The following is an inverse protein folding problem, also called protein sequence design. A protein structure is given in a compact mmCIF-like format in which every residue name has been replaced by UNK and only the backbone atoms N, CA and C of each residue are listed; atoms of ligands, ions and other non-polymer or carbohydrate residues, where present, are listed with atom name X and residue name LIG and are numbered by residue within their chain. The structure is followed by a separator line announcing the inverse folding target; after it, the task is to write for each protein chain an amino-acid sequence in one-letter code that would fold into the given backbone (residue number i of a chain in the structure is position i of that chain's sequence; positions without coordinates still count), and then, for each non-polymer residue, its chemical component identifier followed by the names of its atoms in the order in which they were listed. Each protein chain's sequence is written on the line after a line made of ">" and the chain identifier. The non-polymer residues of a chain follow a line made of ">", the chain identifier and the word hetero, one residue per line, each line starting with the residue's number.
data_IF_139404595140
#
_entry.id   IF_139404595140
#
_cell.length_a   1.000
_cell.length_b   1.000
_cell.length_c   1.000
_cell.angle_alpha   90.00
_cell.angle_beta   90.00
_cell.angle_gamma   90.00
#
_symmetry.space_group_name_H-M   'P 1'
#
loop_
_entity.id
_entity.type
_entity.pdbx_description
1 polymer ?
#
# COMPACT_ATOMS: atom_id res chain seq x y z
N UNK A 1 10.04 -19.38 -3.11
CA UNK A 1 8.91 -19.38 -2.19
C UNK A 1 9.26 -18.10 -1.61
N UNK A 2 8.22 -16.74 -1.99
CA UNK A 2 8.68 -15.45 -1.31
C UNK A 2 7.09 -15.72 -0.24
N UNK A 3 7.52 -15.60 0.75
CA UNK A 3 6.49 -15.74 2.20
C UNK A 3 5.50 -14.90 1.94
N UNK A 4 4.73 -14.37 2.44
CA UNK A 4 3.59 -13.78 2.59
C UNK A 4 3.99 -12.28 3.39
N UNK A 5 4.87 -13.26 4.32
CA UNK A 5 5.39 -12.08 5.05
C UNK A 5 5.73 -10.89 4.83
N UNK A 6 6.96 -10.85 3.15
CA UNK A 6 7.76 -9.86 2.75
C UNK A 6 7.16 -8.73 2.33
N UNK A 7 5.65 -8.32 2.07
CA UNK A 7 4.92 -7.77 1.81
C UNK A 7 3.90 -7.19 3.13
N UNK A 8 4.07 -7.60 4.00
CA UNK A 8 3.76 -7.17 5.01
C UNK A 8 4.66 -6.59 5.77
N UNK A 9 6.14 -7.05 5.73
CA UNK A 9 7.52 -6.35 6.26
C UNK A 9 8.14 -5.33 5.18
N UNK A 10 7.13 -5.08 4.28
CA UNK A 10 7.36 -4.07 3.49
C UNK A 10 6.46 -2.65 3.33
N UNK A 11 4.79 -2.92 4.09
CA UNK A 11 4.12 -2.19 4.48
C UNK A 11 4.60 -1.64 5.80
N UNK A 12 5.28 -2.42 6.54
CA UNK A 12 5.71 -2.28 8.02
C UNK A 12 6.98 -0.91 7.72
N UNK A 13 7.91 -1.41 6.87
CA UNK A 13 8.80 -0.06 6.28
C UNK A 13 8.52 0.87 6.09
N UNK A 14 7.67 1.31 5.73
CA UNK A 14 6.56 2.97 5.35
C UNK A 14 6.60 3.58 6.24
N UNK A 15 5.87 3.23 7.44
CA UNK A 15 5.38 3.77 9.05
C UNK A 15 6.83 5.06 9.08
N UNK A 16 5.76 6.04 9.65
CA UNK A 16 6.18 7.48 9.60
C UNK A 16 7.54 7.93 10.48
N UNK A 17 7.57 6.17 11.21
CA UNK A 17 8.54 6.57 12.69
C UNK A 17 9.03 5.47 13.06
N UNK A 18 10.29 5.70 13.73
CA UNK A 18 10.74 4.12 14.00
C UNK A 18 10.07 3.06 15.04
N UNK A 19 9.31 3.90 16.30
CA UNK A 19 8.99 2.99 17.19
C UNK A 19 7.53 2.34 16.66
N UNK A 20 6.55 2.85 15.65
CA UNK A 20 5.87 2.27 15.10
C UNK A 20 6.09 1.07 14.18
N UNK A 21 7.25 1.31 13.34
CA UNK A 21 8.28 -0.04 12.69
C UNK A 21 7.98 -0.97 13.73
N UNK A 22 8.71 -0.61 14.79
CA UNK A 22 9.58 -1.59 15.43
C UNK A 22 7.82 -2.65 16.31
N UNK A 23 6.86 -1.68 17.18
CA UNK A 23 5.44 -2.16 17.25
C UNK A 23 4.95 -3.50 16.16
N UNK A 24 4.55 -2.74 14.96
CA UNK A 24 4.33 -3.47 13.88
C UNK A 24 4.97 -5.00 13.49
N UNK A 25 6.94 -4.76 13.63
CA UNK A 25 7.56 -5.58 13.35
C UNK A 25 7.25 -7.06 14.63
N UNK A 26 6.90 -6.63 15.67
CA UNK A 26 6.87 -7.51 16.84
C UNK A 26 5.78 -8.03 16.73
N UNK A 27 4.27 -7.49 16.34
CA UNK A 27 3.34 -8.43 16.28
C UNK A 27 2.78 -9.46 14.94
N UNK A 28 4.31 -8.72 14.11
CA UNK A 28 4.39 -9.84 12.92
C UNK A 28 5.11 -11.20 13.37
N UNK A 29 6.17 -11.04 14.21
CA UNK A 29 7.04 -11.72 14.60
C UNK A 29 6.77 -13.07 15.49
N UNK A 30 5.51 -12.33 16.01
CA UNK A 30 5.12 -13.50 17.54
C UNK A 30 4.00 -14.17 16.76
N UNK A 31 3.02 -13.45 15.47
CA UNK A 31 2.16 -14.17 15.65
C UNK A 31 2.61 -15.09 13.79
N UNK A 32 3.45 -15.84 13.44
CA UNK A 32 3.33 -16.47 12.50
C UNK A 32 1.85 -17.79 12.33
N UNK A 33 0.64 -17.79 11.72
CA UNK A 33 -0.71 -17.89 11.39
C UNK A 33 -1.67 -17.45 12.24
N UNK A 34 -1.70 -16.04 11.33
CA UNK A 34 -2.90 -15.11 11.75
C UNK A 34 -4.42 -15.90 11.19
N UNK A 35 -4.85 -16.45 11.91
CA UNK A 35 -6.45 -16.46 12.07
C UNK A 35 -6.55 -14.53 12.64
N UNK A 36 -6.31 -13.75 11.79
CA UNK A 36 -6.80 -12.40 11.85
C UNK A 36 -8.30 -12.47 12.39
N UNK A 37 -9.20 -12.28 13.42
CA UNK A 37 -10.43 -11.69 13.87
C UNK A 37 -10.63 -10.70 13.08
N UNK A 38 -11.84 -10.00 14.01
CA UNK A 38 -11.94 -8.83 13.04
C UNK A 38 -11.01 -7.98 13.98
N UNK A 39 -10.37 -6.74 12.56
CA UNK A 39 -9.45 -5.76 12.86
C UNK A 39 -10.49 -4.41 13.28
N UNK A 40 -10.68 -4.63 15.00
CA UNK A 40 -11.01 -3.42 15.76
C UNK A 40 -10.25 -2.55 16.30
N UNK A 41 -10.14 -2.11 14.90
CA UNK A 41 -9.07 -1.03 14.64
C UNK A 41 -9.52 0.08 15.00
N UNK A 42 -8.97 1.61 15.40
CA UNK A 42 -9.54 3.15 15.65
C UNK A 42 -10.14 3.19 14.03
N UNK A 43 -11.26 3.80 14.02
CA UNK A 43 -12.04 3.72 11.99
C UNK A 43 -10.96 4.78 11.63
N UNK A 44 -10.64 5.96 12.31
CA UNK A 44 -10.23 6.63 12.11
C UNK A 44 -8.58 6.09 10.75
N UNK A 45 -8.10 5.46 11.43
CA UNK A 45 -6.63 4.96 11.24
C UNK A 45 -7.37 3.57 10.22
N UNK A 46 -8.09 2.71 9.85
CA UNK A 46 -8.77 1.74 8.81
C UNK A 46 -8.65 2.14 8.09
N UNK A 47 -9.06 3.18 7.38
CA UNK A 47 -9.06 3.58 5.83
C UNK A 47 -7.17 3.49 5.64
N UNK A 48 -6.85 4.46 6.20
CA UNK A 48 -5.20 4.62 5.80
C UNK A 48 -4.74 3.10 6.10
N UNK A 49 -4.56 2.57 7.03
CA UNK A 49 -3.76 0.86 6.63
C UNK A 49 -4.37 0.90 5.48
N UNK A 50 -5.79 0.45 5.21
CA UNK A 50 -6.05 0.08 3.92
C UNK A 50 -5.61 0.43 2.71
N UNK A 51 -5.63 1.64 2.94
CA UNK A 51 -4.99 2.32 1.02
C UNK A 51 -3.46 2.01 1.23
N UNK A 52 -2.76 2.08 2.40
CA UNK A 52 -1.20 1.68 1.93
C UNK A 52 -1.17 0.10 2.13
N UNK A 53 -1.71 -1.48 2.23
CA UNK A 53 -1.68 -2.22 2.13
C UNK A 53 -1.99 -2.24 0.10
N UNK A 54 -2.77 -1.64 -0.20
CA UNK A 54 -3.13 -1.45 -1.44
C UNK A 54 -2.32 -0.83 -2.49
N UNK A 55 -1.44 0.21 -2.05
CA UNK A 55 -0.18 0.55 -2.67
C UNK A 55 0.66 -0.44 -3.14
N UNK A 56 0.94 -1.25 -1.82
CA UNK A 56 2.13 -2.10 -2.10
C UNK A 56 1.79 -3.61 -2.90
N UNK A 57 0.65 -3.87 -2.94
CA UNK A 57 -0.03 -4.88 -4.00
C UNK A 57 0.16 -4.11 -4.96
N UNK A 58 -0.34 -3.00 -5.23
CA UNK A 58 -0.05 -2.11 -6.62
C UNK A 58 0.96 -2.08 -7.48
N UNK A 59 2.13 -2.27 -6.27
CA UNK A 59 3.44 -1.22 -6.72
C UNK A 59 4.48 -1.67 -7.63
N UNK A 60 4.29 -3.37 -8.10
CA UNK A 60 5.08 -3.91 -8.95
C UNK A 60 4.44 -3.81 -10.52
N UNK A 61 2.91 -3.97 -10.34
CA UNK A 61 2.07 -3.18 -11.56
C UNK A 61 1.65 -4.42 -12.15
N UNK A 62 1.62 -5.75 -11.39
CA UNK A 62 1.32 -6.84 -11.37
C UNK A 62 0.45 -8.02 -10.68
N UNK A 63 -0.55 -7.26 -10.65
CA UNK A 63 -1.92 -7.45 -9.37
C UNK A 63 -2.05 -9.10 -10.00
N UNK A 64 -1.60 -10.19 -8.27
CA UNK A 64 -1.43 -11.68 -8.82
C UNK A 64 -3.33 -11.99 -7.75
N UNK A 65 -3.57 -12.65 -8.39
CA UNK A 65 -5.41 -13.13 -7.54
C UNK A 65 -4.76 -13.52 -6.64
N UNK A 66 -3.98 -13.93 -5.73
CA UNK A 66 -3.72 -14.27 -4.32
C UNK A 66 -3.41 -12.89 -3.71
N UNK A 67 -3.39 -11.49 -4.39
CA UNK A 67 -3.19 -10.38 -3.39
C UNK A 67 -4.62 -9.64 -2.99
N UNK A 68 -5.30 -9.92 -4.68
CA UNK A 68 -6.78 -9.79 -4.21
C UNK A 68 -7.60 -10.18 -3.49
N UNK A 69 -7.28 -11.75 -3.22
CA UNK A 69 -7.90 -12.39 -2.41
C UNK A 69 -7.88 -12.36 -0.75
N UNK A 70 -6.55 -11.91 -0.59
CA UNK A 70 -5.91 -10.84 0.18
C UNK A 70 -6.60 -9.82 0.70
N UNK A 71 -6.32 -8.79 0.24
CA UNK A 71 -7.21 -7.37 -0.03
C UNK A 71 -8.52 -7.42 0.65
N UNK A 72 -9.52 -8.50 -0.07
CA UNK A 72 -10.90 -8.66 0.12
C UNK A 72 -11.28 -9.18 1.53
N UNK A 73 -9.93 -10.44 2.23
CA UNK A 73 -10.02 -10.96 3.48
C UNK A 73 -9.55 -9.81 3.96
N UNK A 74 -8.74 -9.20 4.17
CA UNK A 74 -8.53 -7.56 4.89
C UNK A 74 -9.73 -6.91 4.84
N UNK A 75 -10.28 -6.21 3.70
CA UNK A 75 -11.81 -5.78 4.02
C UNK A 75 -12.94 -6.24 4.66
N UNK A 76 -12.75 -7.55 4.88
CA UNK A 76 -13.73 -8.09 5.81
C UNK A 76 -13.77 -7.88 6.92
N UNK A 77 -12.30 -7.97 7.36
CA UNK A 77 -11.63 -7.95 8.98
C UNK A 77 -11.86 -6.69 9.24
N UNK A 78 -11.82 -5.41 8.26
CA UNK A 78 -11.56 -3.74 8.60
C UNK A 78 -12.79 -3.79 8.84
N UNK A 79 -14.10 -4.22 8.94
CA UNK A 79 -15.39 -4.15 8.54
C UNK A 79 -15.77 -3.11 7.56
N UNK A 80 -15.26 -3.28 5.96
CA UNK A 80 -15.94 -2.46 5.42
C UNK A 80 -16.30 -3.27 4.49
N UNK A 81 -17.52 -2.49 3.79
CA UNK A 81 -18.12 -2.99 2.25
C UNK A 81 -17.31 -3.99 1.55
N UNK A 82 -17.89 -4.94 1.07
CA UNK A 82 -16.64 -5.72 -0.11
C UNK A 82 -16.71 -5.15 -1.17
N UNK A 83 -17.05 -3.62 -1.95
CA UNK A 83 -16.72 -2.92 -2.91
C UNK A 83 -15.31 -2.25 -2.62
N UNK A 84 -15.40 -1.90 -1.29
CA UNK A 84 -14.48 -1.22 -0.84
C UNK A 84 -12.59 -1.49 -0.98
N UNK A 85 -12.65 -3.26 -1.34
CA UNK A 85 -11.60 -3.61 -1.88
C UNK A 85 -10.89 -3.15 -3.01
N UNK A 86 -12.37 -3.57 -4.17
CA UNK A 86 -12.28 -3.29 -5.78
C UNK A 86 -11.70 -2.13 -5.74
N UNK A 87 -12.80 -0.93 -5.05
CA UNK A 87 -12.28 0.48 -5.08
C UNK A 87 -11.11 1.26 -4.55
N UNK A 88 -10.27 0.71 -3.95
CA UNK A 88 -8.93 1.06 -3.23
C UNK A 88 -8.20 0.56 -3.81
N UNK A 89 -8.11 -0.95 -4.45
CA UNK A 89 -6.98 -1.58 -5.32
C UNK A 89 -7.06 -0.86 -6.76
N UNK A 90 -8.41 -0.19 -7.37
CA UNK A 90 -8.85 0.14 -8.56
C UNK A 90 -7.65 2.21 -8.05
N UNK A 91 -7.83 2.59 -6.71
CA UNK A 91 -6.96 3.61 -6.66
C UNK A 91 -5.85 3.22 -6.65
N UNK A 92 -5.27 2.21 -5.98
CA UNK A 92 -3.60 2.07 -6.02
C UNK A 92 -2.97 1.92 -7.74
N UNK A 93 -3.85 1.62 -8.53
CA UNK A 93 -3.37 0.90 -9.85
C UNK A 93 -3.26 2.30 -10.51
N UNK A 94 -4.45 3.81 -10.24
CA UNK A 94 -4.18 4.69 -10.80
C UNK A 94 -3.02 5.35 -10.20
N UNK A 95 -2.87 5.27 -8.74
CA UNK A 95 -1.66 6.17 -7.89
C UNK A 95 -0.22 5.33 -8.57
N UNK A 96 0.25 4.08 -8.73
CA UNK A 96 0.86 4.11 -9.29
C UNK A 96 1.64 4.20 -11.11
N UNK A 97 0.49 4.24 -11.60
CA UNK A 97 0.24 4.98 -12.97
C UNK A 97 0.67 6.33 -13.11
N UNK A 98 0.32 7.13 -12.18
CA UNK A 98 0.39 8.49 -12.35
C UNK A 98 1.97 8.75 -11.84
N UNK A 99 2.18 8.15 -11.02
CA UNK A 99 3.90 8.65 -10.08
C UNK A 99 4.56 8.46 -11.61
N UNK A 100 4.66 6.82 -12.26
CA UNK A 100 5.28 6.23 -13.55
C UNK A 100 5.33 7.90 -14.41
N UNK A 101 4.21 8.15 -14.81
CA UNK A 101 4.08 9.40 -15.91
C UNK A 101 4.59 10.82 -15.39
N UNK A 102 4.30 11.07 -13.45
CA UNK A 102 5.36 12.07 -12.83
C UNK A 102 6.74 11.40 -13.71
N UNK A 103 7.57 10.47 -13.35
CA UNK A 103 8.91 10.35 -13.36
C UNK A 103 9.23 10.15 -14.97
N UNK A 104 8.13 10.06 -15.74
CA UNK A 104 8.71 10.22 -17.05
C UNK A 104 9.19 11.69 -17.65
N UNK A 105 7.98 12.90 -16.42
CA UNK A 105 7.81 14.09 -16.46
C UNK A 105 9.20 14.34 -16.09
N UNK A 106 9.53 13.97 -14.82
CA UNK A 106 10.50 15.35 -14.39
C UNK A 106 12.29 14.45 -15.08
N UNK A 107 12.25 13.21 -15.34
CA UNK A 107 13.60 12.62 -16.46
C UNK A 107 13.33 13.84 -17.70
N UNK A 108 12.16 14.04 -18.30
CA UNK A 108 12.10 14.63 -20.00
C UNK A 108 12.65 16.59 -19.49
N UNK A 109 12.55 16.80 -18.32
CA UNK A 109 12.33 18.18 -17.80
C UNK A 109 14.38 18.26 -17.42
N UNK A 110 15.05 17.07 -17.63
CA UNK A 110 16.42 17.18 -16.80
C UNK A 110 17.08 17.70 -18.48
N UNK A 111 16.25 17.08 -19.69
CA UNK A 111 16.98 17.55 -20.83
C UNK A 111 16.10 18.92 -21.33
N UNK A 112 15.60 19.69 -21.17
CA UNK A 112 15.05 21.00 -21.18
C UNK A 112 15.64 22.26 -21.00
N UNK A 113 16.01 22.74 -21.92
CA UNK A 113 16.93 23.90 -21.70
C UNK A 113 16.31 25.16 -21.15
N UNK A 114 16.74 26.05 -19.89
CA UNK A 114 15.64 26.56 -18.91
C UNK A 114 15.52 27.88 -20.25
N UNK A 115 14.59 28.26 -20.08
CA UNK A 115 13.66 29.62 -20.53
C UNK A 115 13.01 30.40 -19.13
N UNK A 116 13.98 31.29 -19.07
CA UNK A 116 13.64 32.26 -17.84
C UNK A 116 12.26 33.53 -18.47
N UNK A 117 11.34 33.40 -17.82
CA UNK A 117 10.20 34.37 -18.13
C UNK A 117 10.97 36.30 -17.80
N UNK A 118 11.21 36.75 -19.01
CA UNK A 118 11.91 38.41 -18.41
C UNK A 118 10.67 39.11 -17.97
N UNK A 119 10.69 39.23 -16.35
CA UNK A 119 9.98 40.40 -16.02
C UNK A 119 11.08 41.27 -15.96
#
# INVERSE_FOLDING_TARGET
>A
HHSELSYLEDAIGMAETEEEREELKKAVKEHNQLELGNLDTDRDYAGHFFYYLAMNVAADGKIKKSEVDYLLQICGKLGFPPNSAKEVLRWAVELVKLSHEREQMVAGFRHVSPMYAGY
#
